data_IF_172006931928
#
_entry.id   IF_172006931928
#
_cell.length_a   1.000
_cell.length_b   1.000
_cell.length_c   1.000
_cell.angle_alpha   90.00
_cell.angle_beta   90.00
_cell.angle_gamma   90.00
#
_symmetry.space_group_name_H-M   'P 1'
#
loop_
_entity.id
_entity.type
_entity.pdbx_description
1 polymer ?
#
# COMPACT_ATOMS: atom_id res chain seq x y z
N UNK A 1 44.83 12.81 -9.21
CA UNK A 1 43.84 11.93 -8.77
C UNK A 1 44.15 11.12 -9.96
N UNK A 2 44.86 9.33 -10.40
CA UNK A 2 45.41 8.93 -10.89
C UNK A 2 44.18 8.05 -11.81
N UNK A 3 44.77 8.11 -12.95
CA UNK A 3 43.65 7.59 -14.21
C UNK A 3 43.30 6.57 -14.17
N UNK A 4 43.96 5.57 -13.03
CA UNK A 4 43.43 4.09 -12.41
C UNK A 4 42.70 4.48 -11.98
N UNK A 5 42.85 4.97 -10.64
CA UNK A 5 41.69 5.22 -9.65
C UNK A 5 40.66 6.16 -10.27
N UNK A 6 40.25 6.50 -10.81
CA UNK A 6 38.97 7.23 -11.97
C UNK A 6 38.20 6.06 -13.06
N UNK A 7 39.29 4.80 -13.29
CA UNK A 7 38.53 3.74 -14.15
C UNK A 7 38.20 3.11 -13.12
N UNK A 8 38.75 2.84 -12.24
CA UNK A 8 38.63 1.48 -10.56
C UNK A 8 36.60 2.40 -10.24
N UNK A 9 36.94 3.70 -9.90
CA UNK A 9 34.85 4.38 -9.70
C UNK A 9 34.63 4.24 -10.55
N UNK A 10 34.74 4.46 -11.76
CA UNK A 10 33.80 4.19 -12.89
C UNK A 10 33.25 2.65 -13.18
N UNK A 11 34.13 1.82 -12.75
CA UNK A 11 33.53 0.19 -13.24
C UNK A 11 32.57 -0.21 -11.66
N UNK A 12 33.27 0.32 -10.91
CA UNK A 12 32.38 0.11 -9.60
C UNK A 12 31.19 0.50 -9.49
N UNK A 13 30.75 1.84 -10.45
CA UNK A 13 29.77 2.45 -10.23
C UNK A 13 29.06 2.08 -11.25
N UNK A 14 29.12 1.15 -12.32
CA UNK A 14 28.68 0.40 -13.45
C UNK A 14 28.43 -0.69 -12.83
N UNK A 15 29.23 -1.97 -11.75
CA UNK A 15 28.98 -3.01 -11.77
C UNK A 15 27.68 -2.82 -10.71
N UNK A 16 27.53 -1.19 -9.85
CA UNK A 16 26.46 -1.52 -8.58
C UNK A 16 25.12 -0.89 -9.43
N UNK A 17 25.23 -0.24 -10.20
CA UNK A 17 24.42 -0.06 -11.78
C UNK A 17 23.86 -1.27 -11.94
N UNK A 18 24.31 -2.31 -12.60
CA UNK A 18 24.63 -3.66 -13.21
C UNK A 18 23.86 -4.99 -12.24
N UNK A 19 24.46 -4.63 -11.12
CA UNK A 19 23.74 -5.11 -10.10
C UNK A 19 22.53 -4.90 -9.10
N UNK A 20 22.12 -3.30 -8.85
CA UNK A 20 20.94 -3.12 -8.82
C UNK A 20 19.78 -3.69 -9.70
N UNK A 21 20.24 -3.26 -11.11
CA UNK A 21 19.49 -4.10 -12.31
C UNK A 21 19.13 -5.24 -11.96
N UNK A 22 19.49 -6.62 -11.69
CA UNK A 22 19.38 -7.67 -11.15
C UNK A 22 19.21 -7.82 -9.96
N UNK A 23 18.84 -6.54 -9.01
CA UNK A 23 18.63 -6.73 -7.60
C UNK A 23 16.80 -7.19 -7.59
N UNK A 24 16.22 -6.39 -8.74
CA UNK A 24 14.96 -7.02 -8.58
C UNK A 24 14.29 -8.71 -8.41
N UNK A 25 14.10 -9.33 -8.07
CA UNK A 25 13.70 -10.67 -7.60
C UNK A 25 12.46 -10.57 -8.08
N UNK A 26 12.03 -10.06 -8.81
CA UNK A 26 10.09 -9.86 -9.09
C UNK A 26 9.10 -9.95 -7.75
N UNK A 27 10.15 -9.96 -6.83
CA UNK A 27 9.11 -10.36 -5.37
C UNK A 27 9.14 -9.12 -4.31
N UNK A 28 8.01 -8.74 -4.40
CA UNK A 28 7.89 -7.56 -3.39
C UNK A 28 7.42 -7.82 -2.04
N UNK A 29 7.66 -8.04 -0.91
CA UNK A 29 7.00 -7.71 0.30
C UNK A 29 6.32 -6.57 0.66
N UNK A 30 5.03 -6.90 1.26
CA UNK A 30 3.97 -6.10 1.22
C UNK A 30 3.40 -6.17 2.61
N UNK A 31 3.98 -4.63 3.22
CA UNK A 31 3.86 -4.58 4.90
C UNK A 31 2.43 -3.68 4.61
N UNK A 32 1.84 -3.94 6.32
CA UNK A 32 0.65 -3.45 6.15
C UNK A 32 1.18 -1.91 6.37
N UNK A 33 -0.01 -1.27 5.76
CA UNK A 33 -0.46 0.00 5.21
C UNK A 33 -0.67 1.26 6.90
N UNK A 34 -1.46 -0.24 7.75
CA UNK A 34 -1.98 0.37 9.04
C UNK A 34 -1.51 -0.87 10.10
N UNK A 35 -1.90 0.35 11.45
CA UNK A 35 -1.59 -0.72 12.44
C UNK A 35 -3.25 -1.12 13.00
N UNK A 36 -3.57 -2.13 13.07
CA UNK A 36 -5.09 -2.52 13.66
C UNK A 36 -4.98 -3.89 13.84
N UNK A 37 -6.65 -4.64 13.76
CA UNK A 37 -6.99 -5.71 14.19
C UNK A 37 -7.51 -5.86 12.44
N UNK A 38 -7.03 -7.16 12.09
CA UNK A 38 -7.79 -8.23 11.26
C UNK A 38 -9.03 -8.49 11.24
N UNK A 39 -10.11 -7.86 10.41
CA UNK A 39 -11.90 -7.84 9.87
C UNK A 39 -12.00 -8.96 9.44
N UNK A 40 -12.98 -9.86 9.77
CA UNK A 40 -12.99 -10.96 8.85
C UNK A 40 -13.55 -10.55 7.66
N UNK A 41 -13.76 -11.54 6.53
CA UNK A 41 -14.21 -11.17 4.90
C UNK A 41 -15.55 -10.86 5.07
N UNK A 42 -16.48 -11.30 5.83
CA UNK A 42 -17.70 -11.52 6.01
C UNK A 42 -17.89 -9.97 6.53
N UNK A 43 -17.41 -9.53 7.50
CA UNK A 43 -17.12 -8.27 7.19
C UNK A 43 -17.27 -6.99 6.89
N UNK A 44 -16.35 -7.42 5.67
CA UNK A 44 -16.43 -6.56 4.37
C UNK A 44 -17.34 -7.04 3.52
N UNK A 45 -18.00 -7.99 3.04
CA UNK A 45 -18.66 -8.57 2.36
C UNK A 45 -19.90 -7.74 2.04
N UNK A 46 -20.49 -6.81 2.86
CA UNK A 46 -21.85 -6.22 2.71
C UNK A 46 -21.10 -4.55 1.60
N UNK A 47 -19.86 -4.33 1.63
CA UNK A 47 -19.64 -3.12 1.04
C UNK A 47 -19.02 -3.83 -0.48
N UNK A 48 -19.47 -3.04 -1.48
CA UNK A 48 -18.86 -3.23 -3.19
C UNK A 48 -17.91 -3.79 -3.53
N UNK A 49 -16.72 -3.59 -2.15
CA UNK A 49 -15.02 -4.15 -2.22
C UNK A 49 -14.64 -5.69 -1.93
N UNK A 50 -15.97 -6.43 -1.40
CA UNK A 50 -15.78 -7.72 -0.89
C UNK A 50 -15.94 -8.83 -1.65
N UNK A 51 -16.31 -8.31 -3.04
CA UNK A 51 -16.84 -9.18 -4.36
C UNK A 51 -15.71 -9.36 -4.98
N UNK A 52 -14.79 -9.15 -4.63
CA UNK A 52 -13.29 -10.20 -5.61
C UNK A 52 -13.76 -9.20 -6.83
N UNK A 53 -14.19 -8.35 -7.08
CA UNK A 53 -14.37 -7.31 -8.12
C UNK A 53 -12.76 -6.52 -8.74
N UNK A 54 -13.01 -6.32 -7.67
CA UNK A 54 -11.05 -5.38 -7.91
C UNK A 54 -10.11 -6.35 -7.34
N UNK A 55 -9.63 -7.74 -6.82
CA UNK A 55 -8.37 -8.51 -5.92
C UNK A 55 -9.00 -9.11 -4.84
N UNK A 56 -7.83 -9.35 -4.59
CA UNK A 56 -7.58 -9.86 -3.31
C UNK A 56 -7.61 -8.46 -2.21
N UNK A 57 -8.86 -8.68 -0.63
CA UNK A 57 -8.59 -7.84 -0.14
C UNK A 57 -8.35 -8.24 1.41
N UNK A 58 -7.75 -7.14 2.49
CA UNK A 58 -7.70 -7.67 3.55
C UNK A 58 -8.61 -6.42 4.13
N UNK A 59 -9.23 -6.47 5.40
CA UNK A 59 -9.93 -5.29 6.50
C UNK A 59 -8.96 -5.70 7.52
N UNK A 60 -8.80 -4.02 7.20
CA UNK A 60 -8.02 -3.66 9.15
C UNK A 60 -8.64 -2.59 9.89
N UNK A 61 -9.19 -2.93 10.55
CA UNK A 61 -9.41 -2.04 12.15
C UNK A 61 -8.31 -1.05 12.68
N UNK A 62 -8.36 0.21 11.70
CA UNK A 62 -7.14 0.89 12.49
C UNK A 62 -7.40 1.52 14.03
N UNK A 63 -6.51 1.03 14.97
CA UNK A 63 -5.77 1.92 15.86
C UNK A 63 -5.21 2.95 15.65
N UNK A 64 -4.37 3.26 14.76
CA UNK A 64 -3.47 4.57 14.43
C UNK A 64 -4.47 5.21 13.96
N UNK A 65 -4.31 6.39 13.29
CA UNK A 65 -4.56 7.57 12.79
C UNK A 65 -3.81 7.89 11.57
N UNK A 66 -2.92 7.11 10.95
CA UNK A 66 -1.46 6.96 9.87
C UNK A 66 -1.69 6.15 9.12
N UNK A 67 -1.44 6.05 7.50
CA UNK A 67 -1.32 5.30 6.73
C UNK A 67 0.06 5.40 6.43
N UNK A 68 1.16 3.96 6.11
CA UNK A 68 2.42 4.67 5.83
C UNK A 68 2.27 3.59 4.52
N UNK A 69 3.13 3.84 3.29
CA UNK A 69 3.30 2.96 2.55
C UNK A 69 4.19 1.68 2.39
N UNK A 70 2.97 0.62 2.15
CA UNK A 70 3.31 -0.50 2.06
C UNK A 70 4.34 -1.16 1.72
N UNK A 71 5.35 -0.35 0.47
CA UNK A 71 6.27 -1.09 -0.42
C UNK A 71 7.15 -0.07 -0.89
N UNK A 72 8.09 0.32 -1.88
CA UNK A 72 8.27 1.13 -2.91
C UNK A 72 7.32 0.94 -4.03
N UNK A 73 6.62 2.22 -4.55
CA UNK A 73 6.05 2.17 -4.85
C UNK A 73 5.58 3.84 -5.75
N UNK A 74 4.78 3.86 -6.48
CA UNK A 74 4.28 5.22 -6.99
C UNK A 74 2.85 5.34 -7.12
N UNK A 75 2.64 6.55 -6.07
CA UNK A 75 1.09 7.50 -6.19
C UNK A 75 0.40 6.89 -7.52
N UNK A 76 -0.33 6.58 -8.30
CA UNK A 76 -0.91 6.65 -9.47
C UNK A 76 -2.25 7.53 -9.74
N UNK A 77 -3.02 6.87 -8.62
CA UNK A 77 -4.60 8.10 -8.06
C UNK A 77 -4.57 8.12 -6.33
N UNK A 78 -5.37 9.38 -6.38
CA UNK A 78 -5.51 9.89 -5.30
C UNK A 78 -7.31 9.57 -5.70
N UNK A 79 -8.23 9.73 -4.45
CA UNK A 79 -9.75 9.73 -4.74
C UNK A 79 -10.07 11.52 -4.29
N UNK A 80 -10.72 12.14 -5.15
CA UNK A 80 -11.39 13.50 -4.73
C UNK A 80 -11.65 13.96 -3.28
N UNK A 81 -12.05 12.79 -2.58
CA UNK A 81 -11.80 12.97 -1.41
C UNK A 81 -10.99 13.00 -0.12
N UNK A 82 -9.72 12.22 -0.77
CA UNK A 82 -8.39 11.66 0.15
C UNK A 82 -8.20 10.07 1.06
N UNK A 83 -9.95 9.47 0.44
CA UNK A 83 -9.55 8.56 1.08
C UNK A 83 -9.39 7.20 0.35
N UNK A 84 -8.96 7.48 -0.52
CA UNK A 84 -8.60 6.37 -1.03
C UNK A 84 -7.40 6.32 -2.15
N UNK A 85 -6.29 5.46 -2.37
CA UNK A 85 -5.09 5.62 -3.08
C UNK A 85 -4.93 4.42 -4.20
N UNK A 86 -4.74 4.77 -5.16
CA UNK A 86 -4.09 3.88 -6.28
C UNK A 86 -2.52 3.83 -6.38
N UNK A 87 -2.06 2.53 -5.76
CA UNK A 87 -0.41 2.91 -6.28
C UNK A 87 0.29 1.40 -6.53
N UNK A 88 1.09 1.73 -7.45
CA UNK A 88 1.63 1.44 -8.58
C UNK A 88 2.63 0.55 -7.76
N UNK A 89 3.32 -0.42 -8.19
CA UNK A 89 4.51 -1.49 -8.07
C UNK A 89 4.57 -2.67 -8.83
N UNK A 90 5.63 -2.19 -9.30
CA UNK A 90 5.67 -2.90 -10.81
C UNK A 90 4.75 -2.72 -11.96
N UNK A 91 4.47 -3.84 -12.05
CA UNK A 91 3.22 -3.89 -13.21
C UNK A 91 1.91 -4.52 -12.53
N UNK A 92 1.78 -4.75 -11.02
CA UNK A 92 0.80 -4.47 -10.00
C UNK A 92 0.51 -3.25 -9.34
N UNK A 93 -0.51 -3.47 -8.78
CA UNK A 93 -1.78 -2.04 -8.51
C UNK A 93 -2.21 -3.09 -7.15
N UNK A 94 -1.46 -1.86 -5.79
CA UNK A 94 -2.44 -1.73 -4.35
C UNK A 94 -3.79 -0.49 -4.57
N UNK A 95 -4.55 -0.97 -4.10
CA UNK A 95 -5.78 -0.21 -3.22
C UNK A 95 -5.68 0.22 -1.99
N UNK A 96 -5.83 0.87 -1.40
CA UNK A 96 -5.65 1.37 -0.02
C UNK A 96 -7.21 2.13 0.26
N UNK A 97 -8.11 1.76 1.02
CA UNK A 97 -9.05 2.28 1.25
C UNK A 97 -9.12 2.90 2.81
N UNK A 98 -9.92 4.07 3.09
CA UNK A 98 -9.75 4.55 4.72
C UNK A 98 -11.19 4.67 4.57
N UNK A 99 -11.57 3.43 4.92
CA UNK A 99 -13.23 3.53 5.07
C UNK A 99 -13.87 2.90 3.98
N UNK A 100 -15.39 2.04 4.07
CA UNK A 100 -15.69 1.72 2.89
C UNK A 100 -17.05 2.36 2.25
N UNK A 101 -17.88 3.70 2.82
CA UNK A 101 -19.04 4.19 2.17
C UNK A 101 -18.38 5.73 2.29
N UNK A 102 -18.17 5.51 1.05
CA UNK A 102 -17.17 7.14 0.17
C UNK A 102 -18.27 8.27 0.83
N UNK A 103 -19.30 8.08 0.70
CA UNK A 103 -20.38 9.50 0.83
C UNK A 103 -20.51 9.76 2.07
N UNK A 104 -20.24 9.01 2.96
CA UNK A 104 -20.12 9.68 4.26
C UNK A 104 -18.99 10.66 4.84
N UNK A 105 -18.16 10.19 4.02
CA UNK A 105 -16.69 11.00 4.53
C UNK A 105 -16.70 12.31 3.49
N UNK A 106 -16.01 13.28 4.56
CA UNK A 106 -15.34 14.84 3.87
C UNK A 106 -14.03 14.88 3.74
N UNK A 107 -13.72 15.43 2.98
CA UNK A 107 -12.33 16.22 2.64
C UNK A 107 -11.57 16.34 3.48
N UNK A 108 -12.08 16.87 4.56
CA UNK A 108 -11.16 17.27 5.95
C UNK A 108 -11.13 16.54 6.83
N UNK A 109 -11.66 15.47 6.98
CA UNK A 109 -11.23 13.97 7.70
C UNK A 109 -10.07 13.75 7.18
N UNK A 110 -9.20 14.19 6.03
CA UNK A 110 -8.31 13.43 5.83
C UNK A 110 -6.95 14.42 5.39
N UNK A 111 -5.89 14.45 5.84
CA UNK A 111 -4.84 14.89 5.66
C UNK A 111 -3.51 14.41 4.47
N UNK A 112 -3.40 14.46 3.14
CA UNK A 112 -2.60 13.82 2.83
C UNK A 112 -1.38 14.57 2.74
N UNK A 113 -0.28 13.49 2.85
CA UNK A 113 1.19 13.93 2.86
C UNK A 113 1.76 13.42 1.71
N UNK A 114 1.00 12.84 0.53
CA UNK A 114 1.52 12.28 -0.75
C UNK A 114 1.48 13.21 -2.05
N UNK A 115 1.37 13.40 -2.79
CA UNK A 115 0.66 13.34 -4.60
C UNK A 115 0.32 12.73 -5.70
N UNK A 116 -0.44 12.95 -6.60
CA UNK A 116 -0.36 11.55 -7.76
C UNK A 116 1.16 11.61 -8.51
N UNK A 117 1.31 10.85 -9.07
CA UNK A 117 2.84 10.75 -9.64
C UNK A 117 4.26 10.51 -8.66
N UNK A 118 4.30 10.72 -7.08
CA UNK A 118 5.24 10.62 -6.58
C UNK A 118 5.65 9.43 -6.70
N UNK A 119 6.88 9.33 -6.44
CA UNK A 119 7.72 8.01 -5.87
C UNK A 119 7.78 7.91 -4.36
N UNK A 120 7.80 6.69 -3.67
CA UNK A 120 7.29 6.68 -2.68
C UNK A 120 8.50 5.23 -1.90
N UNK A 121 9.01 5.67 -0.57
CA UNK A 121 9.88 4.61 0.07
C UNK A 121 9.06 3.75 0.91
N UNK A 122 9.30 2.48 1.13
CA UNK A 122 8.45 1.58 1.51
C UNK A 122 8.96 2.42 3.14
N UNK A 123 7.17 2.20 4.17
CA UNK A 123 7.11 2.94 5.49
C UNK A 123 7.27 4.27 5.40
N UNK A 124 7.05 5.18 4.29
CA UNK A 124 6.76 6.85 3.83
C UNK A 124 5.27 6.85 4.23
N UNK A 125 5.30 8.06 5.25
CA UNK A 125 4.00 8.66 5.60
C UNK A 125 2.83 8.92 4.19
N UNK A 126 1.86 7.99 4.30
CA UNK A 126 0.96 8.90 2.83
C UNK A 126 -0.16 9.94 3.69
N UNK A 127 -0.63 9.36 4.39
CA UNK A 127 -1.67 10.53 4.88
C UNK A 127 -1.92 10.02 6.81
N UNK A 128 -3.16 10.74 7.39
CA UNK A 128 -3.45 10.85 8.29
C UNK A 128 -4.96 11.23 8.01
N UNK A 129 -5.61 10.58 9.25
CA UNK A 129 -6.94 11.36 9.10
C UNK A 129 -8.00 10.86 10.71
N UNK A 130 -9.14 11.73 10.61
CA UNK A 130 -9.30 12.06 11.96
C UNK A 130 -10.20 10.85 12.37
N UNK A 131 -9.85 9.95 12.89
CA UNK A 131 -10.40 9.03 13.43
C UNK A 131 -11.83 9.13 14.25
N UNK A 132 -11.83 10.14 15.22
CA UNK A 132 -12.60 10.13 16.32
C UNK A 132 -14.11 10.72 15.24
N UNK A 133 -13.48 11.53 13.98
CA UNK A 133 -14.96 12.04 13.31
C UNK A 133 -15.53 11.36 12.49
N UNK A 134 -14.56 10.16 11.68
CA UNK A 134 -14.90 9.49 11.25
C UNK A 134 -15.70 8.05 12.07
N UNK A 135 -15.02 7.83 13.09
CA UNK A 135 -16.67 7.08 14.48
C UNK A 135 -17.66 7.16 14.45
N UNK A 136 -17.84 9.03 14.47
CA UNK A 136 -18.97 9.70 14.34
C UNK A 136 -20.07 9.62 13.20
N UNK A 137 -19.35 9.20 12.33
CA UNK A 137 -20.41 9.14 10.78
C UNK A 137 -20.41 7.51 10.02
N UNK A 138 -19.51 6.53 10.54
CA UNK A 138 -19.30 5.52 10.83
C UNK A 138 -18.63 4.30 11.69
N UNK A 139 -19.80 3.73 12.60
CA UNK A 139 -18.92 3.31 13.55
C UNK A 139 -18.44 1.89 13.08
N UNK A 140 -18.72 1.41 12.03
CA UNK A 140 -17.92 -0.19 11.78
C UNK A 140 -17.18 0.50 10.57
N UNK A 141 -16.48 1.18 10.81
CA UNK A 141 -15.30 2.03 10.12
C UNK A 141 -14.30 0.80 9.92
N UNK A 142 -13.95 0.66 8.94
CA UNK A 142 -12.98 -0.34 8.22
C UNK A 142 -11.89 0.02 7.20
N UNK A 143 -10.38 -0.16 7.04
CA UNK A 143 -9.87 0.30 6.11
C UNK A 143 -9.11 -1.20 5.55
N UNK A 144 -8.84 -1.02 3.83
CA UNK A 144 -8.78 -2.07 3.48
C UNK A 144 -7.57 -1.95 2.07
N UNK A 145 -6.69 -2.88 2.15
CA UNK A 145 -5.36 -2.96 1.15
C UNK A 145 -5.80 -4.14 0.07
N UNK A 146 -6.28 -3.78 -1.24
CA UNK A 146 -6.36 -4.63 -1.94
C UNK A 146 -5.39 -4.85 -3.24
N UNK A 147 -5.39 -5.77 -3.29
CA UNK A 147 -4.19 -6.49 -4.42
C UNK A 147 -5.06 -6.87 -5.76
N UNK A 148 -4.97 -5.80 -6.51
CA UNK A 148 -5.66 -5.76 -7.87
C UNK A 148 -5.34 -6.54 -8.64
N UNK A 149 -5.93 -7.68 -8.94
CA UNK A 149 -5.78 -9.08 -9.78
C UNK A 149 -5.73 -8.29 -11.51
N UNK A 150 -4.27 -8.93 -11.87
CA UNK A 150 -4.01 -9.16 -12.78
C UNK A 150 -3.49 -10.39 -13.54
N UNK A 151 -2.88 -10.58 -14.51
CA UNK A 151 -2.19 -11.83 -14.87
C UNK A 151 -1.08 -12.67 -13.98
N UNK A 152 -0.20 -11.52 -13.45
CA UNK A 152 0.70 -12.17 -12.38
C UNK A 152 0.65 -11.82 -11.04
N UNK A 153 -0.51 -11.59 -10.48
CA UNK A 153 -1.16 -11.29 -9.27
C UNK A 153 -2.09 -12.23 -8.65
N UNK A 154 -2.49 -13.22 -9.53
CA UNK A 154 -3.92 -14.54 -9.68
C UNK A 154 -4.33 -15.13 -8.51
N UNK A 155 -3.06 -15.43 -7.18
CA UNK A 155 -2.67 -16.01 -6.57
C UNK A 155 -2.37 -15.19 -5.21
N UNK A 156 -2.44 -14.30 -4.79
CA UNK A 156 -1.75 -13.39 -3.79
C UNK A 156 -2.63 -14.03 -2.32
N UNK A 157 -2.22 -14.50 -1.23
CA UNK A 157 -2.68 -14.96 -0.19
C UNK A 157 -2.14 -14.20 0.94
N UNK A 158 -2.98 -13.71 1.75
CA UNK A 158 -2.85 -12.51 2.91
C UNK A 158 -2.59 -13.43 3.73
N UNK A 159 -1.71 -13.00 4.84
CA UNK A 159 -1.33 -13.67 6.56
C UNK A 159 -2.86 -14.18 7.03
N UNK A 160 -2.43 -15.21 7.58
CA UNK A 160 -3.85 -15.22 8.33
C UNK A 160 -3.38 -14.34 10.15
N UNK A 161 -3.86 -13.46 10.37
CA UNK A 161 -3.24 -13.08 12.01
C UNK A 161 -4.57 -12.42 12.78
N UNK A 162 -4.37 -12.31 13.68
CA UNK A 162 -5.27 -11.35 14.54
C UNK A 162 -5.23 -9.64 14.28
N UNK A 163 -4.33 -9.78 14.68
CA UNK A 163 -3.25 -8.30 14.21
C UNK A 163 -2.06 -7.85 13.44
N UNK A 164 -2.30 -6.67 13.14
CA UNK A 164 -1.05 -6.27 12.33
C UNK A 164 -0.47 -4.56 12.84
N UNK A 165 1.11 -4.47 12.42
CA UNK A 165 1.41 -3.77 12.77
C UNK A 165 2.00 -3.09 11.38
N UNK A 166 3.01 -2.05 11.54
CA UNK A 166 3.31 -1.07 10.23
C UNK A 166 4.73 -2.22 9.50
N UNK A 167 5.26 -2.97 10.30
CA UNK A 167 6.50 -3.68 10.07
C UNK A 167 5.97 -5.05 9.66
N UNK A 168 4.34 -5.52 9.75
CA UNK A 168 3.83 -6.90 9.66
C UNK A 168 3.94 -6.84 7.89
N UNK A 169 4.61 -7.87 7.60
CA UNK A 169 4.59 -8.86 5.57
C UNK A 169 3.06 -9.20 5.89
N UNK A 170 1.95 -8.69 4.57
CA UNK A 170 0.72 -8.80 4.94
C UNK A 170 1.15 -10.03 3.40
N UNK A 171 1.30 -9.90 2.54
CA UNK A 171 1.99 -10.94 1.35
C UNK A 171 3.03 -10.39 0.27
N UNK A 172 3.32 -11.52 -0.35
CA UNK A 172 4.30 -11.18 -1.21
C UNK A 172 3.66 -10.91 -2.83
N UNK A 173 3.82 -9.73 -3.44
CA UNK A 173 3.45 -9.92 -5.15
C UNK A 173 4.84 -10.39 -5.89
N UNK A 174 4.68 -11.03 -7.04
CA UNK A 174 5.29 -11.11 -8.13
C UNK A 174 4.52 -10.19 -8.92
N UNK A 175 6.41 -9.35 -9.53
CA UNK A 175 5.86 -7.92 -9.86
C UNK A 175 6.47 -8.42 -11.61
N UNK A 176 6.97 -9.06 -12.33
CA UNK A 176 7.34 -9.25 -13.07
C UNK A 176 6.74 -9.02 -14.31
#
# INVERSE_FOLDING_TARGET
MNRQKKLVILVLRYVSIFLNLFKDSGYHKILSPFDGNIVPSDMIAESNISRDVFGNSLGIQPVENKVLSPCACIVERISPVGNAMLLKVGNAHLIINIGLEFEKYKKEFFKLNVVEGQRLSKGQKLMSFDIEKIYKVDTNFVCTITVKQNRTSRHVSFINAKHVSFDTILCTLNVL
#
